data_IF_220330862706
#
_entry.id   IF_220330862706
#
_cell.length_a   1.000
_cell.length_b   1.000
_cell.length_c   1.000
_cell.angle_alpha   90.00
_cell.angle_beta   90.00
_cell.angle_gamma   90.00
#
_symmetry.space_group_name_H-M   'P 1'
#
loop_
_entity.id
_entity.type
_entity.pdbx_description
1 polymer ?
#
# COMPACT_ATOMS: atom_id res chain seq x y z
N UNK A 1 -48.85 16.16 18.87
CA UNK A 1 -46.83 16.78 19.32
C UNK A 1 -45.92 15.86 19.16
N UNK A 2 -45.07 16.47 18.48
CA UNK A 2 -43.71 14.91 17.77
C UNK A 2 -42.78 15.76 19.03
N UNK A 3 -41.96 14.33 18.90
CA UNK A 3 -40.61 14.47 19.48
C UNK A 3 -39.67 13.32 19.72
N UNK A 4 -39.43 13.29 18.07
CA UNK A 4 -38.33 13.88 18.11
C UNK A 4 -37.12 12.80 18.78
N UNK A 5 -36.50 11.45 18.24
CA UNK A 5 -35.12 11.04 18.77
C UNK A 5 -34.96 10.44 17.33
N UNK A 6 -34.60 10.82 15.90
CA UNK A 6 -34.01 10.48 15.09
C UNK A 6 -32.22 10.23 15.83
N UNK A 7 -31.78 8.95 15.41
CA UNK A 7 -30.76 8.81 14.45
C UNK A 7 -29.92 9.15 15.62
N UNK A 8 -28.67 8.52 16.04
CA UNK A 8 -27.40 8.00 15.90
C UNK A 8 -27.13 6.72 15.76
N UNK A 9 -26.99 5.72 14.86
CA UNK A 9 -26.38 4.70 14.54
C UNK A 9 -25.50 5.28 13.98
N UNK A 10 -24.10 5.43 15.10
CA UNK A 10 -22.71 5.32 14.91
C UNK A 10 -22.18 4.22 14.12
N UNK A 11 -22.95 3.60 12.80
CA UNK A 11 -21.80 2.77 11.98
C UNK A 11 -20.34 2.65 12.58
N UNK A 12 -19.90 2.04 13.45
CA UNK A 12 -18.12 2.04 14.02
C UNK A 12 -17.76 0.78 12.64
N UNK A 13 -17.30 1.62 11.34
CA UNK A 13 -16.94 1.43 10.20
C UNK A 13 -15.44 1.28 10.87
N UNK A 14 -14.97 0.21 12.14
CA UNK A 14 -14.22 -0.34 12.36
C UNK A 14 -13.08 -0.85 10.88
N UNK A 15 -12.50 -0.37 10.02
CA UNK A 15 -11.93 -0.63 9.29
C UNK A 15 -10.20 -1.04 9.82
N UNK A 16 -10.49 -2.34 10.50
CA UNK A 16 -9.46 -3.37 11.42
C UNK A 16 -7.77 -3.14 10.31
N UNK A 17 -7.20 -1.93 10.59
CA UNK A 17 -6.10 -1.61 10.19
C UNK A 17 -5.32 -2.39 11.15
N UNK A 18 -5.16 -3.73 10.73
CA UNK A 18 -3.93 -4.70 11.38
C UNK A 18 -2.45 -4.17 11.14
N UNK A 19 -2.24 -4.09 12.64
CA UNK A 19 -0.53 -3.96 13.14
C UNK A 19 0.87 -4.68 12.37
N UNK A 20 0.87 -4.40 11.18
CA UNK A 20 2.47 -4.73 10.76
C UNK A 20 3.10 -4.19 11.10
N UNK A 21 4.05 -5.02 11.94
CA UNK A 21 5.93 -4.99 12.26
C UNK A 21 6.45 -5.51 11.25
N UNK A 22 7.30 -4.71 10.35
CA UNK A 22 8.38 -5.12 9.46
C UNK A 22 9.68 -4.32 9.64
N UNK A 23 11.10 -5.38 10.19
CA UNK A 23 12.20 -4.97 9.81
C UNK A 23 12.44 -4.49 8.75
N UNK A 24 13.05 -3.00 8.66
CA UNK A 24 13.83 -2.33 7.25
C UNK A 24 14.54 -1.93 7.43
N UNK A 25 15.76 -2.08 6.73
CA UNK A 25 16.94 -1.72 6.60
C UNK A 25 17.20 0.02 6.04
N UNK A 26 18.15 0.54 6.41
CA UNK A 26 18.18 1.84 6.66
C UNK A 26 18.15 2.29 5.33
N UNK A 27 18.13 1.64 4.63
CA UNK A 27 18.23 1.91 3.19
C UNK A 27 16.55 1.87 2.41
N UNK A 28 16.21 1.21 3.04
CA UNK A 28 14.48 0.84 2.44
C UNK A 28 13.89 1.96 3.41
N UNK A 29 14.19 2.13 4.34
CA UNK A 29 13.59 3.30 5.35
C UNK A 29 13.88 4.32 4.55
N UNK A 30 14.52 4.82 3.94
CA UNK A 30 15.16 6.05 3.48
C UNK A 30 14.72 5.99 2.74
N UNK A 31 14.54 5.16 1.62
CA UNK A 31 13.70 5.13 0.30
C UNK A 31 11.98 5.06 0.37
N UNK A 32 11.50 4.89 1.94
CA UNK A 32 10.07 5.33 1.57
C UNK A 32 9.94 6.97 1.76
N UNK A 33 11.09 7.18 2.76
CA UNK A 33 10.83 8.67 3.42
C UNK A 33 10.57 9.51 2.09
N UNK A 34 12.20 8.99 0.97
CA UNK A 34 12.09 9.85 -0.54
C UNK A 34 11.00 9.99 -1.09
N UNK A 35 10.18 8.77 -0.96
CA UNK A 35 8.77 8.99 -1.45
C UNK A 35 7.78 9.63 -1.10
N UNK A 36 8.37 9.66 0.13
CA UNK A 36 7.02 10.42 1.26
C UNK A 36 7.27 12.33 0.99
N UNK A 37 8.68 12.17 0.84
CA UNK A 37 8.67 13.77 0.44
C UNK A 37 8.63 14.12 -1.09
N UNK A 38 8.86 13.40 -2.13
CA UNK A 38 8.98 13.83 -3.31
C UNK A 38 7.15 13.63 -3.80
N UNK A 39 6.50 12.95 -2.79
CA UNK A 39 4.81 12.63 -3.19
C UNK A 39 4.61 14.60 -2.14
N UNK A 40 5.18 14.78 -1.23
CA UNK A 40 5.12 16.70 -0.75
C UNK A 40 5.14 17.32 -1.43
N UNK A 41 6.64 17.18 -2.32
CA UNK A 41 6.94 18.26 -2.58
C UNK A 41 6.23 18.43 -4.23
N UNK A 42 5.54 17.04 -4.92
CA UNK A 42 4.91 17.68 -6.14
C UNK A 42 3.45 17.32 -6.15
N UNK A 43 2.46 16.46 -5.22
CA UNK A 43 1.61 17.06 -4.95
C UNK A 43 0.89 17.99 -3.55
N UNK A 44 2.20 17.95 -2.73
CA UNK A 44 1.65 18.84 -1.50
C UNK A 44 1.03 17.82 -0.51
N UNK A 45 0.99 16.99 -1.04
CA UNK A 45 0.23 15.85 0.47
C UNK A 45 1.36 15.34 0.61
N UNK A 46 1.37 15.26 2.06
CA UNK A 46 2.52 13.63 2.64
C UNK A 46 1.96 12.87 3.43
N UNK A 47 2.59 11.32 2.16
CA UNK A 47 2.15 10.12 2.03
C UNK A 47 3.04 9.83 3.73
N UNK A 48 2.80 9.42 4.53
CA UNK A 48 3.05 8.42 5.52
C UNK A 48 3.82 7.16 5.17
N UNK A 49 4.92 6.78 5.71
CA UNK A 49 5.60 5.29 5.49
C UNK A 49 4.42 4.40 5.00
N UNK A 50 3.38 3.95 6.33
CA UNK A 50 2.59 3.20 6.23
C UNK A 50 1.25 3.45 4.79
N UNK A 51 0.91 4.69 4.99
CA UNK A 51 0.73 4.60 3.56
C UNK A 51 0.90 4.46 2.12
N UNK A 52 2.57 4.77 2.01
CA UNK A 52 3.54 4.05 0.78
C UNK A 52 3.22 2.44 0.93
N UNK A 53 3.44 2.25 2.31
CA UNK A 53 3.58 0.51 2.09
C UNK A 53 2.37 -0.40 1.57
N UNK A 54 1.09 0.31 2.17
CA UNK A 54 -0.75 0.06 2.14
C UNK A 54 -0.58 -0.13 0.51
N UNK A 55 -0.16 0.87 0.09
CA UNK A 55 -0.12 1.73 -1.47
C UNK A 55 0.74 0.41 -2.67
N UNK A 56 2.13 0.03 -1.81
CA UNK A 56 2.63 -0.43 -2.76
C UNK A 56 1.91 -2.21 -2.53
N UNK A 57 1.31 -2.84 -1.59
CA UNK A 57 0.70 -3.72 -1.27
C UNK A 57 -0.44 -4.28 -2.58
N UNK A 58 -1.41 -2.82 -2.18
CA UNK A 58 -2.66 -2.39 -3.17
C UNK A 58 -1.82 -2.85 -4.22
N UNK A 59 -1.16 -2.00 -5.23
CA UNK A 59 -0.60 -2.51 -5.74
C UNK A 59 -0.60 -3.92 -6.48
N UNK A 60 0.60 -4.63 -5.75
CA UNK A 60 1.29 -5.74 -5.49
C UNK A 60 -0.49 -6.69 -5.63
N UNK A 61 -1.02 -6.58 -5.08
CA UNK A 61 -2.41 -7.41 -4.96
C UNK A 61 -3.23 -6.98 -6.83
N UNK A 62 -2.98 -5.76 -7.37
CA UNK A 62 -3.45 -5.24 -8.53
C UNK A 62 -3.04 -5.71 -9.85
N UNK A 63 -1.82 -6.28 -9.16
CA UNK A 63 -1.12 -7.47 -10.48
C UNK A 63 -0.76 -8.51 -10.43
N UNK A 64 -1.91 -9.21 -9.44
CA UNK A 64 -2.25 -10.47 -9.31
C UNK A 64 -1.17 -11.26 -9.04
N UNK A 65 -0.12 -10.81 -8.45
CA UNK A 65 0.91 -11.42 -8.06
C UNK A 65 1.05 -12.22 -6.65
N UNK A 66 0.80 -13.71 -7.57
CA UNK A 66 0.38 -15.16 -6.62
C UNK A 66 1.83 -15.32 -5.83
N UNK A 67 1.99 -16.25 -4.61
CA UNK A 67 3.14 -16.30 -4.00
C UNK A 67 3.72 -17.99 -4.58
N UNK A 68 2.69 -18.07 -5.68
CA UNK A 68 2.28 -19.80 -5.96
C UNK A 68 4.10 -20.10 -6.88
N UNK A 69 5.06 -20.91 -6.07
CA UNK A 69 6.19 -21.63 -6.24
C UNK A 69 7.29 -20.52 -5.93
N UNK A 70 7.09 -19.27 -5.19
CA UNK A 70 7.96 -18.50 -4.61
C UNK A 70 8.45 -19.41 -3.45
N UNK A 71 10.21 -19.31 -3.50
CA UNK A 71 10.66 -20.10 -1.99
C UNK A 71 11.36 -19.41 -1.32
N UNK A 72 11.67 -18.06 -1.87
CA UNK A 72 12.47 -17.21 -1.91
C UNK A 72 12.17 -15.63 -1.62
N UNK A 73 12.52 -14.63 -0.81
CA UNK A 73 12.17 -13.76 -1.20
C UNK A 73 12.63 -12.89 -2.42
N UNK A 74 14.13 -13.01 -2.72
CA UNK A 74 14.35 -12.66 -4.18
C UNK A 74 14.03 -13.22 -5.27
N UNK A 75 13.22 -14.38 -5.39
CA UNK A 75 12.71 -14.83 -6.43
C UNK A 75 11.29 -13.94 -6.70
N UNK A 76 10.70 -14.01 -5.19
CA UNK A 76 9.44 -13.00 -5.30
C UNK A 76 9.69 -11.39 -5.78
N UNK A 77 10.54 -10.80 -5.09
CA UNK A 77 11.27 -9.73 -5.80
C UNK A 77 11.31 -9.47 -7.57
N UNK A 78 12.18 -10.52 -7.81
CA UNK A 78 12.46 -10.45 -9.37
C UNK A 78 10.78 -10.24 -9.96
N UNK A 79 10.17 -11.45 -9.30
CA UNK A 79 8.72 -11.82 -10.03
C UNK A 79 7.97 -10.23 -10.07
N UNK A 80 8.05 -9.75 -9.17
CA UNK A 80 7.37 -8.51 -8.88
C UNK A 80 8.03 -7.41 -10.17
N UNK A 81 9.39 -7.29 -9.96
CA UNK A 81 9.64 -6.79 -11.46
C UNK A 81 9.45 -6.56 -12.65
N UNK A 82 9.78 -8.44 -12.95
CA UNK A 82 9.38 -8.64 -14.41
C UNK A 82 7.64 -8.44 -14.87
N UNK A 83 6.68 -8.68 -13.24
CA UNK A 83 5.29 -8.08 -13.40
C UNK A 83 4.93 -6.68 -13.79
N UNK A 84 5.45 -6.31 -13.08
CA UNK A 84 5.63 -5.00 -13.38
C UNK A 84 5.92 -4.55 -14.86
N UNK A 85 7.45 -4.59 -15.57
CA UNK A 85 7.61 -4.50 -16.29
C UNK A 85 7.10 -4.93 -17.50
N UNK A 86 6.71 -6.38 -17.52
CA UNK A 86 5.57 -7.17 -18.28
C UNK A 86 4.10 -5.88 -18.86
N UNK A 87 3.78 -5.26 -17.75
CA UNK A 87 2.25 -4.49 -17.48
C UNK A 87 2.30 -3.20 -18.63
N UNK A 88 4.11 -2.86 -18.02
CA UNK A 88 4.45 -1.73 -18.94
C UNK A 88 4.42 -1.45 -20.24
N UNK A 89 4.81 -2.87 -20.49
CA UNK A 89 5.85 -3.29 -22.03
C UNK A 89 4.10 -3.73 -22.76
N UNK A 90 3.21 -4.29 -21.78
CA UNK A 90 1.70 -4.64 -22.66
C UNK A 90 0.41 -3.68 -22.73
N UNK A 91 0.98 -2.68 -22.32
CA UNK A 91 0.02 -1.44 -22.88
C UNK A 91 -0.14 -0.95 -24.56
N UNK A 92 -1.02 -1.93 -25.42
CA UNK A 92 -1.34 -1.70 -26.46
C UNK A 92 -2.96 -1.00 -26.36
#
# INVERSE_FOLDING_TARGET
MPSRHDEFNHANMNSHAHRVIAALNREQVDYLDKIGKDAQFSSGVKLTRTQILAAMVNALKRLNLTGDGVTTAEQFEQRIVDAMMNRIRGGR
#
